data_IF_224672579089
#
_entry.id   IF_224672579089
#
_cell.length_a   1.000
_cell.length_b   1.000
_cell.length_c   1.000
_cell.angle_alpha   90.00
_cell.angle_beta   90.00
_cell.angle_gamma   90.00
#
_symmetry.space_group_name_H-M   'P 1'
#
loop_
_entity.id
_entity.type
_entity.pdbx_description
1 polymer ?
#
# COMPACT_ATOMS: atom_id res chain seq x y z
N UNK A 1 55.70 -5.81 24.32
CA UNK A 1 54.35 -5.44 24.24
C UNK A 1 54.06 -5.23 22.92
N UNK A 2 53.17 -6.46 22.21
CA UNK A 2 52.79 -6.59 20.82
C UNK A 2 51.17 -5.98 20.72
N UNK A 3 51.40 -4.54 20.19
CA UNK A 3 50.26 -4.23 19.84
C UNK A 3 49.51 -4.84 18.47
N UNK A 4 48.32 -5.48 18.82
CA UNK A 4 47.07 -5.76 17.83
C UNK A 4 46.44 -5.16 17.54
N UNK A 5 46.60 -4.10 16.12
CA UNK A 5 45.89 -2.84 15.56
C UNK A 5 44.77 -3.86 14.77
N UNK A 6 43.50 -4.03 15.65
CA UNK A 6 42.50 -4.59 14.96
C UNK A 6 42.26 -3.51 13.95
N UNK A 7 42.75 -3.63 12.81
CA UNK A 7 41.77 -2.95 11.70
C UNK A 7 40.24 -3.92 11.37
N UNK A 8 39.36 -3.38 11.40
CA UNK A 8 37.95 -3.74 11.40
C UNK A 8 38.03 -3.05 9.81
N UNK A 9 37.82 -3.85 8.60
CA UNK A 9 37.36 -4.15 7.75
C UNK A 9 35.87 -3.95 7.78
N UNK A 10 35.28 -2.59 7.52
CA UNK A 10 34.13 -2.47 7.22
C UNK A 10 34.10 -2.57 5.63
N UNK A 11 33.73 -4.18 5.12
CA UNK A 11 33.90 -4.51 3.94
C UNK A 11 31.97 -4.23 3.51
N UNK A 12 32.19 -3.18 2.94
CA UNK A 12 30.81 -2.44 2.00
C UNK A 12 30.70 -3.80 1.28
N UNK A 13 29.74 -4.80 1.55
CA UNK A 13 29.01 -5.72 0.43
C UNK A 13 29.18 -5.48 -0.64
N UNK A 14 29.87 -5.96 -1.89
CA UNK A 14 30.31 -5.67 -3.13
C UNK A 14 29.12 -6.47 -3.82
N UNK A 15 27.92 -5.73 -4.00
CA UNK A 15 27.16 -6.78 -4.68
C UNK A 15 27.78 -7.64 -6.18
N UNK A 16 27.23 -8.96 -6.37
CA UNK A 16 27.48 -9.91 -7.23
C UNK A 16 26.71 -10.76 -7.85
N UNK A 17 26.89 -10.46 -9.16
CA UNK A 17 25.35 -11.43 -9.82
C UNK A 17 25.76 -12.95 -9.64
N UNK A 18 26.75 -13.02 -9.79
CA UNK A 18 27.17 -14.58 -9.04
C UNK A 18 26.73 -15.71 -8.13
N UNK A 19 26.61 -14.23 -6.62
CA UNK A 19 26.48 -14.55 -5.58
C UNK A 19 25.40 -13.65 -5.08
N UNK A 20 23.92 -14.28 -5.55
CA UNK A 20 22.76 -12.74 -5.43
C UNK A 20 22.57 -12.40 -3.86
N UNK A 21 22.08 -11.63 -3.50
CA UNK A 21 21.49 -11.07 -2.17
C UNK A 21 20.01 -11.63 -3.12
N UNK A 22 19.86 -12.12 -1.86
CA UNK A 22 17.88 -12.29 -1.56
C UNK A 22 17.42 -11.24 -0.52
N UNK A 23 16.53 -10.46 -1.02
CA UNK A 23 15.79 -9.77 -0.24
C UNK A 23 14.07 -9.97 0.03
N UNK A 24 13.80 -10.47 1.36
CA UNK A 24 12.42 -10.67 1.32
C UNK A 24 11.56 -9.88 1.37
N UNK A 25 10.13 -9.85 0.49
CA UNK A 25 9.43 -8.65 0.53
C UNK A 25 8.05 -9.35 0.62
N UNK A 26 7.21 -8.67 1.65
CA UNK A 26 5.93 -9.01 2.58
C UNK A 26 5.14 -7.91 1.72
N UNK A 27 3.90 -8.19 1.28
CA UNK A 27 2.84 -6.97 0.38
C UNK A 27 1.44 -8.07 0.31
N UNK A 28 0.23 -7.15 0.22
CA UNK A 28 -1.16 -7.26 0.36
C UNK A 28 -1.52 -8.02 -1.40
N UNK A 29 -0.56 -7.55 -2.19
CA UNK A 29 -1.32 -7.71 -3.65
C UNK A 29 -1.01 -8.87 -4.19
N UNK A 30 -0.81 -10.02 -3.62
CA UNK A 30 -0.04 -11.08 -4.46
C UNK A 30 -1.27 -11.96 -4.56
N UNK A 31 -2.68 -12.04 -4.18
CA UNK A 31 -3.47 -12.88 -4.29
C UNK A 31 -4.60 -11.91 -5.33
N UNK A 32 -4.57 -10.96 -6.09
CA UNK A 32 -5.07 -10.24 -7.44
C UNK A 32 -4.66 -10.98 -8.04
N UNK A 33 -5.80 -10.92 -9.32
CA UNK A 33 -5.79 -12.18 -10.18
C UNK A 33 -4.39 -11.48 -11.34
N UNK A 34 -4.38 -10.28 -11.24
CA UNK A 34 -3.43 -9.19 -12.19
C UNK A 34 -3.18 -8.28 -10.69
N UNK A 35 -1.51 -8.33 -10.50
CA UNK A 35 -0.51 -7.85 -9.93
C UNK A 35 0.58 -6.84 -10.13
N UNK A 36 0.11 -6.10 -10.67
CA UNK A 36 1.36 -4.56 -11.32
C UNK A 36 2.53 -4.88 -10.17
N UNK A 37 2.70 -4.94 -9.10
CA UNK A 37 3.59 -4.79 -8.16
C UNK A 37 4.64 -6.08 -8.68
N UNK A 38 3.58 -6.99 -8.45
CA UNK A 38 4.69 -8.86 -9.04
C UNK A 38 4.82 -8.53 -9.98
N UNK A 39 4.53 -8.00 -11.30
CA UNK A 39 4.97 -7.96 -12.48
C UNK A 39 6.21 -7.21 -12.36
N UNK A 40 6.51 -5.62 -11.70
CA UNK A 40 7.37 -5.17 -11.46
C UNK A 40 8.55 -5.70 -10.49
N UNK A 41 8.55 -6.59 -9.77
CA UNK A 41 9.73 -7.07 -9.67
C UNK A 41 9.77 -8.33 -10.05
N UNK A 42 8.93 -9.14 -10.60
CA UNK A 42 9.32 -10.16 -11.67
C UNK A 42 10.46 -9.95 -12.91
N UNK A 43 9.78 -8.52 -13.71
CA UNK A 43 10.62 -7.66 -14.19
C UNK A 43 12.24 -6.99 -13.55
N UNK A 44 11.97 -6.60 -12.59
CA UNK A 44 13.12 -6.41 -11.97
C UNK A 44 14.05 -7.37 -11.82
N UNK A 45 13.82 -8.63 -11.28
CA UNK A 45 14.50 -9.83 -10.84
C UNK A 45 15.24 -10.51 -11.89
N UNK A 46 14.11 -10.11 -13.56
CA UNK A 46 15.04 -10.37 -14.79
C UNK A 46 15.81 -9.67 -15.37
N UNK A 47 15.88 -8.15 -15.08
CA UNK A 47 16.69 -7.50 -15.61
C UNK A 47 17.81 -6.50 -14.66
N UNK A 48 17.88 -5.41 -13.82
CA UNK A 48 18.63 -4.93 -12.74
C UNK A 48 18.75 -5.86 -11.71
N UNK A 49 17.75 -6.74 -11.55
CA UNK A 49 18.00 -7.57 -9.83
C UNK A 49 19.12 -8.73 -10.59
N UNK A 50 19.18 -9.18 -12.06
CA UNK A 50 20.05 -10.05 -11.94
C UNK A 50 21.20 -9.62 -12.67
N UNK A 51 21.12 -8.14 -13.35
CA UNK A 51 22.87 -7.47 -13.76
C UNK A 51 23.32 -7.34 -11.94
N UNK A 52 22.25 -7.22 -11.55
CA UNK A 52 23.54 -6.29 -9.95
C UNK A 52 23.39 -7.43 -8.84
N UNK A 53 22.85 -8.67 -9.59
CA UNK A 53 23.09 -9.64 -7.95
C UNK A 53 22.22 -9.31 -6.76
N UNK A 54 21.00 -8.99 -7.18
CA UNK A 54 19.99 -8.91 -6.26
C UNK A 54 19.06 -9.45 -6.18
N UNK A 55 18.05 -10.16 -5.98
CA UNK A 55 16.93 -10.54 -6.14
C UNK A 55 15.51 -10.60 -4.93
N UNK A 56 14.40 -10.26 -5.30
CA UNK A 56 13.67 -9.69 -4.46
C UNK A 56 12.70 -10.83 -4.42
N UNK A 57 12.21 -11.60 -3.31
CA UNK A 57 11.19 -13.27 -3.02
C UNK A 57 10.32 -12.72 -2.38
N UNK A 58 8.96 -13.04 -3.25
CA UNK A 58 7.68 -12.39 -2.65
C UNK A 58 7.52 -12.96 -1.65
N UNK A 59 6.52 -12.83 -0.47
CA UNK A 59 5.76 -13.36 0.64
C UNK A 59 4.29 -12.77 0.84
N UNK A 60 3.53 -12.72 -0.33
CA UNK A 60 2.05 -12.56 0.05
C UNK A 60 1.39 -12.60 1.09
N UNK A 61 0.68 -11.36 1.65
CA UNK A 61 -0.45 -12.06 3.03
C UNK A 61 -1.35 -11.58 2.47
N UNK A 62 -2.56 -11.72 3.15
CA UNK A 62 -3.70 -12.17 2.65
C UNK A 62 -4.72 -10.52 2.76
N UNK A 63 -4.68 -9.93 3.78
CA UNK A 63 -4.98 -8.68 3.98
C UNK A 63 -3.95 -7.65 4.49
N UNK A 64 -4.27 -6.27 4.60
CA UNK A 64 -3.91 -5.04 5.14
C UNK A 64 -3.77 -5.28 6.66
N UNK A 65 -4.72 -6.15 7.49
CA UNK A 65 -4.64 -6.19 9.01
C UNK A 65 -3.46 -7.77 8.70
N UNK A 66 -3.69 -8.60 8.03
CA UNK A 66 -3.12 -9.86 8.42
C UNK A 66 -1.26 -9.24 7.96
N UNK A 67 -1.07 -7.88 7.08
CA UNK A 67 0.47 -7.76 7.03
C UNK A 67 0.97 -6.88 8.58
N UNK A 68 -0.16 -6.15 9.07
CA UNK A 68 -0.13 -5.31 10.06
C UNK A 68 0.24 -6.04 11.64
N UNK A 69 -0.75 -7.04 11.78
CA UNK A 69 -0.26 -7.70 13.01
C UNK A 69 0.97 -8.69 12.59
N UNK A 70 1.33 -9.27 11.65
CA UNK A 70 2.75 -9.78 11.50
C UNK A 70 4.03 -8.89 11.57
N UNK A 71 3.75 -7.92 11.04
CA UNK A 71 5.11 -6.69 11.20
C UNK A 71 5.04 -6.65 12.86
N UNK A 72 4.21 -6.36 13.19
CA UNK A 72 4.05 -6.10 14.43
C UNK A 72 4.51 -7.04 15.37
N UNK A 73 4.28 -8.44 15.06
CA UNK A 73 4.74 -9.44 16.07
C UNK A 73 6.08 -9.85 15.69
N UNK A 74 6.37 -9.51 14.59
CA UNK A 74 7.91 -9.57 14.25
C UNK A 74 8.84 -8.26 14.87
N UNK A 75 8.49 -7.33 14.99
CA UNK A 75 8.82 -5.54 15.25
C UNK A 75 9.19 -6.36 17.22
N UNK A 76 8.22 -6.92 17.60
CA UNK A 76 8.17 -7.65 19.16
C UNK A 76 9.03 -8.47 19.54
N UNK A 77 9.64 -9.03 18.00
CA UNK A 77 10.29 -10.59 18.05
C UNK A 77 9.76 -11.48 18.67
N UNK A 78 8.22 -11.59 18.73
CA UNK A 78 7.50 -12.56 19.43
C UNK A 78 8.07 -14.03 18.67
N UNK A 79 8.01 -14.70 19.96
CA UNK A 79 8.27 -16.13 19.67
C UNK A 79 7.69 -17.06 18.58
N UNK A 80 8.61 -17.69 18.00
CA UNK A 80 7.78 -18.37 16.91
C UNK A 80 7.59 -17.94 15.48
N UNK A 81 7.58 -16.37 15.27
CA UNK A 81 7.16 -15.39 14.30
C UNK A 81 8.44 -15.10 13.42
N UNK A 82 8.50 -15.08 12.36
CA UNK A 82 9.55 -14.96 11.34
C UNK A 82 9.91 -13.36 11.56
N UNK A 83 11.69 -13.32 11.65
CA UNK A 83 11.85 -11.62 11.57
C UNK A 83 11.25 -10.81 10.46
N UNK A 84 11.46 -9.97 10.96
CA UNK A 84 11.21 -8.48 9.67
C UNK A 84 11.44 -8.87 8.64
N UNK A 85 10.89 -8.02 7.47
CA UNK A 85 10.94 -8.55 6.07
C UNK A 85 12.16 -7.31 5.68
N UNK A 86 12.90 -7.94 4.61
CA UNK A 86 13.92 -6.18 4.10
C UNK A 86 12.82 -5.20 3.82
N UNK A 87 11.57 -5.63 2.71
CA UNK A 87 11.06 -4.79 2.11
C UNK A 87 9.19 -5.13 2.84
N UNK A 88 8.15 -4.16 2.67
CA UNK A 88 7.05 -4.63 2.83
C UNK A 88 6.17 -3.40 2.73
N UNK A 89 4.81 -3.57 2.27
CA UNK A 89 3.69 -2.66 2.08
C UNK A 89 3.23 -2.50 3.66
N UNK A 90 3.05 -1.29 4.16
CA UNK A 90 1.84 -0.93 4.89
C UNK A 90 1.21 0.13 5.22
N UNK A 91 0.46 0.54 6.52
CA UNK A 91 -0.39 1.87 6.52
C UNK A 91 0.96 2.53 7.36
N UNK A 92 1.11 3.90 7.44
CA UNK A 92 2.05 5.05 7.95
C UNK A 92 1.83 4.66 9.69
N UNK A 93 1.17 4.02 10.13
CA UNK A 93 0.75 3.34 11.72
C UNK A 93 1.77 2.70 12.13
N UNK A 94 2.07 1.80 10.76
CA UNK A 94 3.24 0.36 11.55
C UNK A 94 4.42 1.17 11.28
N UNK A 95 4.98 2.33 10.27
CA UNK A 95 6.53 3.09 10.72
C UNK A 95 6.57 3.05 12.24
N UNK A 96 5.33 3.76 13.41
CA UNK A 96 5.76 3.99 14.98
C UNK A 96 5.60 2.68 15.45
N UNK A 97 5.15 1.25 15.48
CA UNK A 97 4.74 0.02 15.84
C UNK A 97 6.29 -0.64 16.02
N UNK A 98 6.75 -0.26 14.62
CA UNK A 98 8.60 -0.85 14.05
C UNK A 98 9.51 0.31 14.53
N UNK A 99 9.63 1.08 15.02
CA UNK A 99 10.05 2.30 15.59
C UNK A 99 11.29 2.88 14.20
N UNK A 100 11.23 4.42 13.94
CA UNK A 100 11.67 5.10 12.72
C UNK A 100 13.03 4.79 12.67
N UNK A 101 13.76 4.44 13.72
CA UNK A 101 15.54 4.32 13.44
C UNK A 101 15.40 2.90 12.87
N UNK A 102 14.68 1.79 13.04
CA UNK A 102 14.56 0.52 12.81
C UNK A 102 14.26 0.42 10.86
N UNK A 103 14.37 1.95 10.52
CA UNK A 103 13.30 2.20 8.98
C UNK A 103 14.87 2.90 8.42
N UNK A 104 15.13 3.00 6.85
CA UNK A 104 15.55 3.03 6.25
C UNK A 104 14.67 4.56 5.60
N UNK A 105 15.99 5.44 5.43
CA UNK A 105 15.39 6.92 5.46
C UNK A 105 15.73 7.42 4.42
N UNK A 106 14.94 7.16 3.36
CA UNK A 106 14.77 7.33 1.75
C UNK A 106 15.60 8.63 1.46
N UNK A 107 15.34 9.76 1.73
CA UNK A 107 16.19 11.01 1.77
C UNK A 107 17.51 10.63 1.26
N UNK A 108 17.90 9.67 1.93
CA UNK A 108 19.76 9.31 1.75
C UNK A 108 20.06 8.55 1.21
N UNK A 109 19.20 8.19 -0.42
CA UNK A 109 18.61 7.49 -1.44
C UNK A 109 18.43 8.12 -2.61
N UNK A 110 17.46 8.93 -2.63
CA UNK A 110 16.90 9.08 -3.69
C UNK A 110 17.18 11.36 -3.48
N UNK A 111 17.33 11.48 -4.71
CA UNK A 111 17.44 12.98 -5.43
C UNK A 111 16.08 13.75 -4.91
N UNK A 112 15.96 14.96 -4.92
CA UNK A 112 14.87 15.47 -4.88
C UNK A 112 13.86 15.48 -6.14
N UNK A 113 15.23 15.49 -7.36
CA UNK A 113 14.39 15.30 -8.50
C UNK A 113 13.74 13.61 -8.84
N UNK A 114 14.03 12.63 -7.91
CA UNK A 114 13.51 11.25 -7.81
C UNK A 114 12.17 11.12 -7.33
N UNK A 115 12.05 12.11 -6.56
CA UNK A 115 10.96 12.20 -5.60
C UNK A 115 9.94 13.14 -5.83
N UNK A 116 10.19 13.96 -6.47
CA UNK A 116 9.48 14.88 -7.22
C UNK A 116 8.67 14.23 -8.57
N UNK A 117 8.97 12.76 -8.77
CA UNK A 117 8.17 11.98 -9.79
C UNK A 117 6.76 11.47 -8.65
N UNK A 118 6.68 11.48 -7.34
CA UNK A 118 5.67 11.23 -6.99
C UNK A 118 4.74 12.11 -6.57
N UNK A 119 3.44 11.72 -6.37
CA UNK A 119 1.93 12.78 -6.17
C UNK A 119 2.59 13.32 -5.00
N UNK A 120 2.44 15.14 -4.61
CA UNK A 120 2.83 15.64 -3.14
C UNK A 120 2.33 15.04 -2.24
N UNK A 121 0.70 14.62 -2.62
CA UNK A 121 0.05 14.81 -1.16
C UNK A 121 0.08 13.34 -0.81
N UNK A 122 0.75 12.50 -1.51
CA UNK A 122 0.68 10.85 -1.42
C UNK A 122 2.39 10.34 -0.64
N UNK A 123 3.64 11.21 -1.17
CA UNK A 123 4.71 10.96 -0.56
C UNK A 123 4.84 11.66 0.56
N UNK A 124 4.04 12.98 1.06
CA UNK A 124 3.72 13.72 2.33
C UNK A 124 3.53 12.80 3.57
N UNK A 125 2.85 11.59 3.26
CA UNK A 125 2.15 10.65 4.37
C UNK A 125 3.51 9.78 4.70
N UNK A 126 4.45 9.34 3.94
CA UNK A 126 5.46 8.60 3.87
C UNK A 126 6.31 9.82 4.78
N UNK A 127 6.37 11.05 5.42
CA UNK A 127 6.88 11.59 6.06
C UNK A 127 7.12 11.40 7.56
N UNK A 128 8.01 11.42 8.19
CA UNK A 128 7.91 11.18 9.87
C UNK A 128 9.28 12.34 10.67
N UNK A 129 8.60 12.85 11.07
CA UNK A 129 9.74 14.35 11.09
C UNK A 129 10.10 14.50 9.71
N UNK A 130 11.66 14.81 10.04
CA UNK A 130 12.25 15.49 8.82
C UNK A 130 12.55 14.11 7.80
N UNK A 131 12.31 12.89 8.41
CA UNK A 131 12.94 11.93 7.79
C UNK A 131 11.88 11.25 6.70
N UNK A 132 12.06 10.92 5.15
CA UNK A 132 10.85 9.79 4.96
C UNK A 132 10.90 8.33 4.64
N UNK A 133 10.38 7.95 5.71
CA UNK A 133 10.58 6.20 5.93
C UNK A 133 9.71 5.54 4.79
N UNK A 134 8.73 6.12 4.25
CA UNK A 134 8.14 5.09 3.64
C UNK A 134 7.80 5.90 1.82
N UNK A 135 7.59 5.18 1.19
CA UNK A 135 7.09 5.96 -0.37
C UNK A 135 6.14 5.14 -0.81
N UNK A 136 4.97 5.96 -1.00
CA UNK A 136 3.68 5.59 -1.77
C UNK A 136 3.67 4.67 -3.31
N UNK A 137 3.22 3.38 -2.58
CA UNK A 137 3.37 2.16 -3.67
C UNK A 137 1.82 2.10 -4.79
N UNK A 138 0.56 2.19 -3.56
CA UNK A 138 -0.46 2.37 -4.17
C UNK A 138 -1.52 3.28 -3.46
N UNK A 139 -2.49 4.44 -3.68
CA UNK A 139 -3.46 4.71 -3.00
C UNK A 139 -4.71 4.08 -3.81
N UNK A 140 -5.46 4.29 -2.86
CA UNK A 140 -6.88 3.28 -3.30
C UNK A 140 -8.25 4.46 -3.08
N UNK A 141 -8.91 4.74 -3.46
CA UNK A 141 -10.28 6.20 -3.18
C UNK A 141 -11.32 5.37 -3.45
N UNK A 142 -12.51 5.59 -3.42
CA UNK A 142 -13.64 5.42 -3.51
C UNK A 142 -14.75 5.76 -4.40
N UNK A 143 -14.97 5.53 -4.92
CA UNK A 143 -16.00 6.13 -6.08
C UNK A 143 -17.52 5.76 -5.99
N UNK A 144 -18.23 6.49 -6.11
CA UNK A 144 -19.72 5.91 -6.55
C UNK A 144 -19.90 5.79 -7.92
N UNK A 145 -20.27 4.75 -8.72
CA UNK A 145 -20.24 4.49 -9.92
C UNK A 145 -21.62 4.41 -10.05
N UNK A 146 -22.81 5.51 -11.11
CA UNK A 146 -23.35 5.81 -11.39
C UNK A 146 -24.19 4.88 -13.02
N UNK A 147 -25.45 3.89 -12.92
CA UNK A 147 -25.18 3.47 -14.12
C UNK A 147 -26.10 4.85 -14.87
N UNK A 148 -26.10 5.45 -15.24
CA UNK A 148 -26.66 6.71 -16.34
C UNK A 148 -28.10 6.54 -16.71
N UNK A 149 -28.18 5.17 -17.35
CA UNK A 149 -28.74 4.89 -18.72
C UNK A 149 -30.38 4.84 -17.34
N UNK A 150 -30.13 3.81 -16.10
CA UNK A 150 -30.85 3.48 -15.24
C UNK A 150 -31.47 4.76 -14.25
N UNK A 151 -30.26 5.45 -13.69
CA UNK A 151 -30.77 6.49 -13.16
C UNK A 151 -31.24 7.52 -13.78
N UNK A 152 -31.42 7.85 -14.87
CA UNK A 152 -32.24 9.16 -15.85
C UNK A 152 -33.35 8.46 -15.64
N UNK A 153 -33.84 7.50 -16.03
CA UNK A 153 -35.19 6.77 -15.58
C UNK A 153 -36.01 6.85 -14.18
N UNK A 154 -35.54 6.80 -13.62
CA UNK A 154 -35.60 7.24 -12.09
C UNK A 154 -35.25 8.18 -11.62
N UNK A 155 -34.96 9.29 -11.61
CA UNK A 155 -34.24 10.64 -12.04
C UNK A 155 -35.45 11.57 -12.63
N UNK A 156 -36.04 11.39 -13.33
CA UNK A 156 -36.81 11.80 -14.14
C UNK A 156 -38.25 12.06 -13.29
N UNK A 157 -38.69 10.53 -13.17
CA UNK A 157 -39.88 10.29 -12.30
C UNK A 157 -39.65 10.67 -10.64
N UNK A 158 -38.65 10.86 -10.39
CA UNK A 158 -38.84 11.10 -8.64
C UNK A 158 -38.21 12.18 -8.41
N UNK A 159 -37.75 13.64 -9.41
CA UNK A 159 -37.73 14.50 -9.43
C UNK A 159 -36.41 14.57 -8.24
N UNK A 160 -35.04 13.57 -8.83
CA UNK A 160 -33.76 13.64 -8.52
C UNK A 160 -33.10 14.04 -9.48
N UNK A 161 -31.94 14.76 -9.25
CA UNK A 161 -30.39 14.34 -10.41
C UNK A 161 -29.21 14.18 -9.69
N UNK A 162 -27.89 14.02 -10.26
CA UNK A 162 -27.23 13.53 -10.17
C UNK A 162 -26.35 14.16 -9.03
N UNK A 163 -26.54 16.01 -8.84
CA UNK A 163 -25.86 16.77 -8.46
C UNK A 163 -26.43 16.27 -6.64
N UNK A 164 -27.73 15.31 -6.61
CA UNK A 164 -28.34 15.12 -4.97
C UNK A 164 -27.35 13.96 -4.72
N UNK A 165 -26.85 13.11 -5.47
CA UNK A 165 -25.50 11.93 -4.86
C UNK A 165 -24.13 12.71 -4.42
N UNK A 166 -24.28 13.99 -4.45
CA UNK A 166 -22.96 14.85 -3.73
C UNK A 166 -22.59 14.59 -2.40
N UNK A 167 -23.64 14.32 -1.58
CA UNK A 167 -23.88 14.19 0.11
C UNK A 167 -24.53 12.97 0.55
N UNK A 168 -24.23 12.76 1.23
CA UNK A 168 -24.68 11.46 1.88
C UNK A 168 -26.41 11.77 2.51
N UNK A 169 -26.80 12.82 2.79
CA UNK A 169 -28.12 12.70 2.85
C UNK A 169 -29.15 12.94 1.07
N UNK A 170 -28.33 13.51 0.36
CA UNK A 170 -28.95 13.42 -0.42
C UNK A 170 -29.05 12.44 -1.24
N UNK A 171 -27.94 11.31 -1.34
CA UNK A 171 -27.93 10.01 -1.32
C UNK A 171 -29.04 9.03 -0.44
N UNK A 172 -29.10 9.51 0.74
CA UNK A 172 -29.89 8.58 1.26
C UNK A 172 -31.14 8.89 0.76
N UNK A 173 -31.78 10.06 0.53
CA UNK A 173 -33.18 10.67 0.05
C UNK A 173 -33.55 10.17 -1.42
N UNK A 174 -32.32 9.73 -2.21
CA UNK A 174 -32.56 9.38 -3.52
C UNK A 174 -32.74 7.50 -3.54
N UNK A 175 -32.04 7.01 -2.34
CA UNK A 175 -32.68 5.61 -1.90
C UNK A 175 -33.65 5.23 -1.50
N UNK A 176 -34.51 6.40 -0.85
CA UNK A 176 -36.21 6.05 -0.14
C UNK A 176 -36.57 6.46 -1.55
N UNK A 177 -36.60 7.62 -2.36
CA UNK A 177 -37.22 7.23 -3.88
C UNK A 177 -37.33 6.58 -4.54
N UNK A 178 -35.74 5.92 -4.66
CA UNK A 178 -35.79 4.63 -5.73
C UNK A 178 -36.49 3.50 -5.11
N UNK A 179 -36.34 3.46 -3.86
CA UNK A 179 -37.21 2.02 -3.17
C UNK A 179 -38.47 2.55 -3.19
N UNK A 180 -39.36 3.45 -2.92
CA UNK A 180 -40.56 3.78 -3.53
C UNK A 180 -41.22 3.34 -5.01
N UNK A 181 -39.97 4.08 -5.59
CA UNK A 181 -40.20 3.98 -7.30
C UNK A 181 -40.22 2.58 -7.86
N UNK A 182 -39.17 1.98 -7.78
CA UNK A 182 -39.01 0.40 -7.92
C UNK A 182 -39.67 -0.37 -7.23
N UNK A 183 -40.88 -0.48 -6.37
CA UNK A 183 -41.58 -0.78 -5.62
C UNK A 183 -41.19 -2.36 -4.59
N UNK A 184 -39.58 -1.84 -3.86
CA UNK A 184 -39.32 -2.39 -3.21
C UNK A 184 -37.58 -2.67 -3.12
N UNK A 185 -37.14 -2.33 -4.17
CA UNK A 185 -36.00 -2.95 -4.45
C UNK A 185 -34.96 -1.63 -4.24
N UNK A 186 -33.55 -2.25 -3.40
CA UNK A 186 -32.82 -1.47 -3.57
C UNK A 186 -31.60 -0.93 -4.21
N UNK A 187 -31.34 0.45 -3.92
CA UNK A 187 -30.96 0.97 -5.09
C UNK A 187 -29.07 0.49 -5.47
N UNK A 188 -28.80 0.02 -4.22
CA UNK A 188 -26.95 -0.55 -4.39
C UNK A 188 -27.14 -1.33 -4.07
N UNK A 189 -25.71 -2.41 -4.74
CA UNK A 189 -25.14 -2.94 -4.35
C UNK A 189 -24.00 -2.57 -3.54
N UNK A 190 -23.55 -2.98 -2.19
CA UNK A 190 -22.46 -2.38 -1.98
C UNK A 190 -21.84 -3.10 -0.86
N UNK A 191 -21.01 -3.62 -1.24
CA UNK A 191 -20.21 -4.77 -0.48
C UNK A 191 -19.78 -4.24 0.71
N UNK A 192 -19.11 -3.31 0.83
CA UNK A 192 -18.66 -2.48 1.99
C UNK A 192 -18.82 -1.60 2.54
N UNK A 193 -19.77 -1.08 2.77
CA UNK A 193 -20.69 -0.10 3.05
C UNK A 193 -19.75 0.40 4.84
N UNK A 194 -20.18 -0.12 5.46
CA UNK A 194 -19.05 0.21 6.98
C UNK A 194 -18.15 0.68 7.11
N UNK A 195 -17.23 0.52 5.81
CA UNK A 195 -16.09 1.43 6.23
C UNK A 195 -15.79 2.79 5.82
N UNK A 196 -16.69 3.56 5.54
CA UNK A 196 -17.01 4.70 5.16
C UNK A 196 -17.82 5.43 6.24
N UNK A 197 -18.41 5.04 6.73
CA UNK A 197 -19.64 5.33 7.79
C UNK A 197 -18.28 5.76 9.60
N UNK A 198 -17.00 4.98 9.28
CA UNK A 198 -16.24 5.22 10.42
C UNK A 198 -15.34 6.22 10.69
#
# INVERSE_FOLDING_TARGET
>A
LLLLSLTGCSQKTKLDPDDPVTLTMWHVYGSQTESPLNDSINEFNRTVGKEKGVVINVVSVSSSSAIDEALTAAAKNTPGVPALPDLFTAYPRVAEIIGYDNLLNWNDYFTEQELDAFVDEFIEEGYFDDKLLMLPVAKSTELLFVNQTLFDKFGSAANISTESLSTFEGLFTACEKYYDWSDGQDMFQINDFYHYSL
#
